data_IF_202412864326
#
_entry.id   IF_202412864326
#
_cell.length_a   1.000
_cell.length_b   1.000
_cell.length_c   1.000
_cell.angle_alpha   90.00
_cell.angle_beta   90.00
_cell.angle_gamma   90.00
#
_symmetry.space_group_name_H-M   'P 1'
#
loop_
_entity.id
_entity.type
_entity.pdbx_description
1 polymer ?
#
# COMPACT_ATOMS: atom_id res chain seq x y z
N UNK A 1 16.67 6.70 -14.06
CA UNK A 1 15.84 7.29 -13.43
C UNK A 1 15.69 6.44 -12.31
N UNK A 2 16.00 7.33 -10.85
CA UNK A 2 15.60 6.84 -9.82
C UNK A 2 14.37 6.80 -9.47
N UNK A 3 13.26 5.77 -9.05
CA UNK A 3 12.05 6.08 -8.49
C UNK A 3 12.22 6.84 -7.28
N UNK A 4 11.65 8.01 -6.79
CA UNK A 4 11.23 8.67 -5.42
C UNK A 4 10.23 7.81 -4.72
N UNK A 5 10.05 7.54 -3.39
CA UNK A 5 9.76 6.38 -2.31
C UNK A 5 9.10 7.54 -1.43
N UNK A 6 7.78 7.03 -0.68
CA UNK A 6 6.80 7.27 0.26
C UNK A 6 7.59 6.19 1.23
N UNK A 7 7.87 6.75 2.05
CA UNK A 7 7.96 6.09 3.61
C UNK A 7 6.94 6.09 4.89
N UNK A 8 6.46 4.66 4.89
CA UNK A 8 5.88 4.56 6.11
C UNK A 8 5.69 3.85 7.21
N UNK A 9 5.15 4.58 8.51
CA UNK A 9 5.92 4.37 9.80
C UNK A 9 5.13 4.11 11.02
N UNK A 10 5.22 3.61 12.05
CA UNK A 10 4.13 3.53 13.24
C UNK A 10 4.80 3.60 14.65
N UNK A 11 4.25 3.45 15.96
CA UNK A 11 4.39 4.21 17.31
C UNK A 11 4.68 3.55 18.78
N UNK A 12 5.54 3.38 19.66
CA UNK A 12 6.41 4.48 20.82
C UNK A 12 7.92 4.79 20.59
N UNK A 13 8.10 5.80 20.70
CA UNK A 13 9.49 6.81 20.56
C UNK A 13 11.47 5.84 20.53
N UNK A 14 11.98 6.51 20.17
CA UNK A 14 13.46 6.65 19.81
C UNK A 14 14.77 5.93 18.06
N UNK A 15 15.76 5.58 18.54
CA UNK A 15 16.60 6.08 17.42
C UNK A 15 17.65 4.63 17.11
N UNK A 16 17.79 5.03 15.76
CA UNK A 16 19.29 4.71 14.59
C UNK A 16 20.36 3.25 15.07
N UNK A 17 20.92 3.37 14.07
CA UNK A 17 20.59 2.84 12.66
C UNK A 17 21.73 1.69 11.68
N UNK A 18 21.26 1.51 10.65
CA UNK A 18 21.83 0.92 9.54
C UNK A 18 22.11 -0.45 8.93
N UNK A 19 22.05 -1.29 7.92
CA UNK A 19 21.71 -0.71 7.10
C UNK A 19 19.74 -1.20 6.20
N UNK A 20 19.37 -1.03 5.90
CA UNK A 20 18.33 -1.92 4.83
C UNK A 20 18.35 -3.01 4.08
N UNK A 21 17.99 -4.04 4.13
CA UNK A 21 17.32 -5.35 3.25
C UNK A 21 16.06 -5.07 3.09
N UNK A 22 15.63 -5.43 1.77
CA UNK A 22 14.45 -4.62 0.86
C UNK A 22 14.10 -6.04 0.49
N UNK A 23 12.83 -6.52 0.86
CA UNK A 23 11.71 -7.86 0.07
C UNK A 23 10.45 -6.95 -0.85
N UNK A 24 11.01 -7.26 -1.52
CA UNK A 24 9.65 -6.37 -3.24
C UNK A 24 8.86 -7.91 -2.92
N UNK A 25 7.85 -7.63 -3.80
CA UNK A 25 6.94 -8.11 -4.24
C UNK A 25 7.23 -8.46 -5.93
N UNK A 26 7.07 -9.68 -6.18
CA UNK A 26 7.38 -10.57 -8.01
C UNK A 26 6.03 -10.41 -8.40
N UNK A 27 5.42 -10.35 -9.77
CA UNK A 27 4.23 -10.72 -10.45
C UNK A 27 4.13 -12.03 -9.97
N UNK A 28 5.76 -12.99 -9.98
CA UNK A 28 5.94 -14.21 -9.81
C UNK A 28 6.01 -15.12 -8.69
N UNK A 29 4.60 -14.90 -7.59
CA UNK A 29 4.75 -15.07 -6.06
C UNK A 29 6.07 -15.53 -5.39
N UNK A 30 7.15 -14.69 -5.27
CA UNK A 30 7.84 -14.79 -5.14
C UNK A 30 8.40 -12.97 -4.39
N UNK A 31 8.56 -13.62 -2.60
CA UNK A 31 9.65 -12.23 -2.45
C UNK A 31 10.54 -12.47 -2.80
N UNK A 32 11.72 -11.28 -3.07
CA UNK A 32 12.56 -11.43 -3.93
C UNK A 32 13.62 -10.15 -2.84
N UNK A 33 14.55 -10.37 -2.25
CA UNK A 33 15.27 -9.70 -1.28
C UNK A 33 16.38 -8.87 -1.93
N UNK A 34 16.91 -8.32 -1.46
CA UNK A 34 18.41 -6.95 -2.02
C UNK A 34 18.21 -5.68 -1.25
N UNK A 35 19.96 -5.99 -0.51
CA UNK A 35 20.39 -5.09 -0.02
C UNK A 35 20.52 -3.36 -0.61
N UNK A 36 19.89 -2.57 -0.02
CA UNK A 36 20.15 -1.68 -0.16
C UNK A 36 20.38 -0.02 0.41
N UNK A 37 20.93 1.13 0.05
CA UNK A 37 21.05 2.47 1.03
C UNK A 37 20.32 3.32 0.81
N UNK A 38 19.53 3.64 1.39
CA UNK A 38 18.18 4.48 1.68
C UNK A 38 19.02 5.71 2.11
N UNK A 39 18.28 7.01 1.34
CA UNK A 39 18.73 8.37 2.24
C UNK A 39 17.61 8.85 2.39
N UNK A 40 17.28 9.35 3.34
CA UNK A 40 15.78 10.12 3.72
C UNK A 40 16.16 12.04 3.75
N UNK A 41 15.53 12.78 3.00
CA UNK A 41 15.36 13.50 3.13
C UNK A 41 14.52 13.99 3.90
N UNK A 42 14.80 15.19 4.78
CA UNK A 42 14.01 16.04 6.38
C UNK A 42 12.34 16.69 5.38
N UNK A 43 12.26 16.01 3.97
CA UNK A 43 10.82 16.08 3.66
C UNK A 43 9.51 15.46 4.69
N UNK A 44 9.47 15.69 5.85
CA UNK A 44 7.92 15.38 5.86
C UNK A 44 6.57 15.59 5.02
N UNK A 45 5.99 14.06 4.70
CA UNK A 45 4.83 14.40 3.72
C UNK A 45 3.15 14.68 4.18
N UNK A 46 3.63 13.80 5.66
CA UNK A 46 1.92 13.81 6.05
C UNK A 46 1.78 12.57 7.07
N UNK A 47 0.63 13.02 7.44
CA UNK A 47 0.29 11.71 8.86
C UNK A 47 -1.63 11.27 8.69
N UNK A 48 -1.58 10.22 8.56
CA UNK A 48 -2.29 9.52 8.26
C UNK A 48 -2.97 9.17 9.99
N UNK A 49 -3.87 8.18 10.34
CA UNK A 49 -4.64 7.92 11.33
C UNK A 49 -3.73 6.86 12.11
N UNK A 50 -3.15 6.50 11.51
CA UNK A 50 -2.09 5.14 12.29
C UNK A 50 -0.98 5.30 11.32
N UNK A 51 -0.91 5.96 10.61
CA UNK A 51 0.62 6.17 10.07
C UNK A 51 1.10 7.53 9.76
N UNK A 52 2.67 7.52 9.81
CA UNK A 52 3.43 9.01 9.14
C UNK A 52 4.17 8.56 7.66
N UNK A 53 4.44 9.55 6.84
CA UNK A 53 4.78 9.72 5.89
C UNK A 53 5.95 10.51 5.64
N UNK A 54 6.98 9.82 5.04
CA UNK A 54 8.10 10.80 4.45
C UNK A 54 8.55 10.60 3.37
N UNK A 55 9.79 11.67 2.75
CA UNK A 55 10.36 11.07 1.45
C UNK A 55 11.32 11.21 1.52
N UNK A 56 11.48 9.55 0.81
CA UNK A 56 12.70 8.98 0.74
C UNK A 56 13.51 8.90 -1.02
N UNK A 57 14.88 8.42 -0.70
CA UNK A 57 15.62 8.90 -1.68
C UNK A 57 16.04 7.24 -1.65
N UNK A 58 16.19 6.35 -2.49
CA UNK A 58 16.59 4.69 -2.67
C UNK A 58 17.54 4.92 -3.19
N UNK A 59 18.77 5.18 -3.08
CA UNK A 59 20.07 4.16 -3.65
C UNK A 59 20.37 2.62 -3.89
N UNK A 60 19.96 2.18 -4.98
CA UNK A 60 20.17 0.95 -5.10
C UNK A 60 22.00 0.36 -5.56
N UNK A 61 22.36 -0.14 -4.18
CA UNK A 61 23.82 -0.61 -4.75
C UNK A 61 24.12 -1.88 -4.60
N UNK A 62 24.22 -2.64 -5.60
CA UNK A 62 24.78 -3.95 -5.57
C UNK A 62 25.37 -4.45 -4.20
N UNK A 63 25.06 -5.33 -3.60
CA UNK A 63 25.78 -6.02 -2.44
C UNK A 63 26.90 -6.36 -2.37
N UNK A 64 27.88 -5.60 -1.53
CA UNK A 64 29.16 -5.75 -1.79
C UNK A 64 29.90 -6.93 -1.36
N UNK A 65 30.53 -7.29 -2.05
CA UNK A 65 31.81 -8.11 -1.70
C UNK A 65 32.37 -8.24 -0.10
N UNK A 66 32.32 -7.13 0.22
CA UNK A 66 32.71 -7.00 2.16
C UNK A 66 31.92 -6.06 2.31
N UNK A 67 30.98 -6.37 3.93
CA UNK A 67 30.05 -5.72 4.56
C UNK A 67 30.74 -4.14 4.46
N UNK A 68 29.84 -2.84 4.02
CA UNK A 68 29.99 -1.40 3.82
C UNK A 68 29.26 -0.63 5.01
N UNK A 69 30.45 -0.01 5.77
CA UNK A 69 30.24 1.05 6.35
C UNK A 69 29.26 2.33 5.80
N UNK A 70 28.23 2.53 6.38
CA UNK A 70 27.25 4.07 6.37
C UNK A 70 27.08 4.44 7.94
N UNK A 71 26.42 5.40 8.19
CA UNK A 71 25.84 6.20 9.54
C UNK A 71 24.95 6.46 8.76
N UNK A 72 23.85 6.45 9.63
CA UNK A 72 22.41 6.95 8.90
C UNK A 72 22.06 8.16 10.34
N UNK A 73 22.34 9.23 10.29
CA UNK A 73 22.04 10.30 10.96
C UNK A 73 20.30 10.83 11.27
N UNK A 74 19.87 11.04 12.34
CA UNK A 74 18.51 10.98 12.62
C UNK A 74 18.34 12.35 13.36
N UNK A 75 18.05 13.21 12.89
CA UNK A 75 17.42 14.49 13.46
C UNK A 75 15.90 14.56 14.29
N UNK A 76 15.81 14.47 15.24
CA UNK A 76 14.06 14.85 16.04
C UNK A 76 13.43 15.74 15.45
N UNK A 77 12.46 15.69 14.58
CA UNK A 77 11.38 17.06 14.26
C UNK A 77 10.73 17.30 15.18
N UNK A 78 9.39 18.04 15.23
CA UNK A 78 9.24 19.04 16.57
C UNK A 78 8.22 18.31 17.35
N UNK A 79 7.55 16.74 16.54
CA UNK A 79 6.85 16.10 16.82
C UNK A 79 7.35 15.12 17.73
N UNK A 80 6.46 14.25 18.75
CA UNK A 80 7.06 13.45 19.41
C UNK A 80 6.51 12.17 19.02
N UNK A 81 7.25 11.77 17.91
CA UNK A 81 6.97 10.35 16.94
C UNK A 81 7.77 9.68 17.22
N UNK A 82 7.08 8.50 17.62
CA UNK A 82 6.34 7.18 18.13
C UNK A 82 7.15 6.38 17.25
N UNK A 83 7.71 4.73 17.90
CA UNK A 83 7.60 3.27 16.75
C UNK A 83 7.17 1.80 17.74
N UNK A 84 6.27 1.21 17.25
CA UNK A 84 6.03 0.19 17.95
C UNK A 84 7.42 -0.78 18.53
N UNK A 85 6.65 -1.61 19.36
CA UNK A 85 7.89 -2.92 19.68
C UNK A 85 8.31 -3.38 18.23
N UNK A 86 9.00 -3.28 17.81
CA UNK A 86 9.95 -3.83 16.43
C UNK A 86 8.88 -5.08 16.40
N UNK A 87 8.86 -6.16 16.80
CA UNK A 87 8.31 -7.55 16.62
C UNK A 87 6.37 -7.28 16.12
N UNK A 88 5.86 -6.13 16.82
CA UNK A 88 4.19 -5.43 16.13
C UNK A 88 4.38 -4.68 15.99
N UNK A 89 5.91 -3.61 15.20
CA UNK A 89 5.90 -2.86 13.64
C UNK A 89 5.82 -3.83 12.63
N UNK A 90 7.24 -5.17 12.94
CA UNK A 90 6.67 -6.32 11.73
C UNK A 90 5.93 -6.40 11.22
N UNK A 91 4.83 -7.01 12.47
CA UNK A 91 3.35 -8.05 12.05
C UNK A 91 2.54 -6.68 11.19
N UNK A 92 2.35 -5.57 12.24
CA UNK A 92 2.01 -4.22 11.38
C UNK A 92 1.93 -4.07 9.59
N UNK A 93 3.05 -3.92 9.65
CA UNK A 93 3.96 -3.66 8.54
C UNK A 93 4.06 -4.61 7.28
N UNK A 94 3.98 -5.76 7.73
CA UNK A 94 3.36 -7.22 6.83
C UNK A 94 2.66 -7.47 6.84
N UNK A 95 1.55 -7.43 7.40
CA UNK A 95 0.06 -6.86 6.83
C UNK A 95 -0.33 -5.51 6.03
N UNK A 96 -0.08 -4.21 6.24
CA UNK A 96 -0.11 -3.53 5.39
C UNK A 96 0.85 -4.01 3.67
N UNK A 97 1.73 -4.81 3.82
CA UNK A 97 2.06 -5.11 2.33
C UNK A 97 1.36 -6.43 1.90
N UNK A 98 0.91 -7.03 2.79
CA UNK A 98 -0.16 -8.12 2.13
C UNK A 98 -1.23 -7.74 1.66
N UNK A 99 -1.36 -6.79 2.25
CA UNK A 99 -3.00 -6.14 1.89
C UNK A 99 -2.81 -5.24 0.21
N UNK A 100 -2.14 -5.12 0.11
CA UNK A 100 -1.36 -3.90 -0.94
C UNK A 100 -0.79 -4.87 -1.99
N UNK A 101 -0.28 -6.34 -1.53
CA UNK A 101 -0.25 -7.49 -2.67
C UNK A 101 -1.53 -7.89 -3.03
N UNK A 102 -2.42 -8.41 -2.29
CA UNK A 102 -3.64 -8.95 -2.73
C UNK A 102 -4.41 -7.88 -3.05
N UNK A 103 -4.27 -6.31 -2.81
CA UNK A 103 -5.24 -5.20 -3.63
C UNK A 103 -4.79 -5.59 -5.50
N UNK A 104 -3.20 -4.94 -5.34
CA UNK A 104 -3.13 -5.60 -6.94
C UNK A 104 -3.37 -6.90 -7.35
N UNK A 105 -3.39 -8.09 -6.61
CA UNK A 105 -4.18 -9.63 -7.07
C UNK A 105 -5.50 -9.30 -7.33
N UNK A 106 -6.09 -8.68 -6.68
CA UNK A 106 -7.97 -8.10 -7.24
C UNK A 106 -8.23 -7.64 -8.21
N UNK A 107 -7.40 -6.00 -8.44
CA UNK A 107 -7.42 -5.23 -9.20
C UNK A 107 -6.71 -5.87 -10.74
N UNK A 108 -5.79 -6.37 -10.84
CA UNK A 108 -5.57 -7.80 -11.73
C UNK A 108 -6.35 -8.18 -12.22
N UNK A 109 -7.34 -9.35 -11.24
CA UNK A 109 -8.71 -10.02 -11.31
C UNK A 109 -9.51 -8.96 -11.94
N UNK A 110 -9.69 -7.47 -11.42
CA UNK A 110 -10.64 -6.80 -12.39
C UNK A 110 -10.01 -6.46 -13.78
N UNK A 111 -9.17 -6.13 -14.41
CA UNK A 111 -8.69 -5.53 -15.58
C UNK A 111 -8.56 -7.01 -16.07
N UNK A 112 -8.15 -8.47 -15.97
CA UNK A 112 -8.51 -9.69 -16.65
C UNK A 112 -10.14 -9.67 -17.28
N UNK A 113 -10.99 -9.31 -16.56
CA UNK A 113 -12.55 -9.39 -16.66
C UNK A 113 -12.83 -8.44 -17.24
N UNK A 114 -12.57 -7.40 -17.77
CA UNK A 114 -12.67 -6.19 -18.36
C UNK A 114 -11.81 -6.24 -19.96
N UNK A 115 -10.69 -7.11 -19.75
CA UNK A 115 -10.68 -7.03 -21.32
C UNK A 115 -11.03 -8.47 -21.95
N UNK A 116 -11.17 -9.07 -21.09
CA UNK A 116 -12.28 -10.64 -21.65
C UNK A 116 -13.25 -10.03 -22.43
N UNK A 117 -14.32 -9.11 -21.23
CA UNK A 117 -15.64 -8.33 -21.65
C UNK A 117 -15.42 -7.88 -23.10
N UNK A 118 -14.44 -6.74 -23.04
CA UNK A 118 -14.23 -6.06 -24.27
C UNK A 118 -13.70 -7.05 -25.54
N UNK A 119 -12.55 -8.25 -24.99
CA UNK A 119 -12.78 -8.72 -26.37
C UNK A 119 -13.92 -10.41 -27.07
N UNK A 120 -14.78 -9.61 -26.04
CA UNK A 120 -15.75 -10.73 -26.52
C UNK A 120 -17.11 -9.70 -26.98
N UNK A 121 -17.62 -8.22 -27.01
CA UNK A 121 -18.27 -7.45 -27.24
C UNK A 121 -17.96 -7.80 -29.06
N UNK A 122 -19.47 -7.15 -29.65
CA UNK A 122 -18.95 -6.86 -30.94
C UNK A 122 -18.44 -5.43 -30.84
N UNK A 123 -19.28 -4.45 -29.96
CA UNK A 123 -18.70 -3.16 -30.34
C UNK A 123 -18.09 -2.82 -29.14
N UNK A 124 -16.88 -1.27 -29.20
CA UNK A 124 -15.89 -0.76 -28.49
C UNK A 124 -17.03 -0.32 -27.05
N UNK A 125 -16.18 -0.14 -25.33
CA UNK A 125 -17.01 0.55 -24.63
C UNK A 125 -17.13 1.96 -25.26
N UNK A 126 -18.00 2.50 -24.53
CA UNK A 126 -18.80 4.33 -25.11
C UNK A 126 -17.44 4.62 -24.66
N UNK A 127 -17.34 4.27 -23.21
CA UNK A 127 -16.14 5.19 -21.96
C UNK A 127 -15.00 4.53 -22.22
N UNK A 128 -13.96 5.93 -21.91
CA UNK A 128 -12.81 5.17 -21.78
C UNK A 128 -12.88 4.36 -20.46
N UNK A 129 -11.84 3.34 -20.19
CA UNK A 129 -11.41 2.49 -19.41
C UNK A 129 -10.71 3.15 -18.54
N UNK A 130 -10.44 3.91 -17.54
CA UNK A 130 -9.51 4.14 -16.75
C UNK A 130 -7.73 3.39 -16.52
N UNK A 131 -6.81 3.04 -16.59
CA UNK A 131 -6.15 2.41 -16.19
C UNK A 131 -5.05 2.97 -15.28
N UNK A 132 -5.57 2.54 -14.29
CA UNK A 132 -4.97 2.81 -12.92
C UNK A 132 -4.03 1.83 -12.39
N UNK A 133 -3.09 1.75 -11.03
CA UNK A 133 -2.77 0.90 -10.38
C UNK A 133 -2.47 0.74 -8.94
N UNK A 134 -2.18 0.01 -7.91
CA UNK A 134 -1.39 0.18 -6.78
C UNK A 134 -0.23 0.49 -6.62
N UNK A 135 0.24 1.12 -6.17
CA UNK A 135 1.76 1.74 -5.83
C UNK A 135 2.63 -0.03 -5.93
N UNK A 136 3.98 0.20 -6.32
CA UNK A 136 5.08 -1.17 -5.97
C UNK A 136 5.07 -0.25 -4.41
N UNK A 137 5.30 -1.22 -3.89
CA UNK A 137 5.84 -1.75 -2.54
C UNK A 137 6.97 -3.08 -1.73
N UNK A 138 6.97 -2.61 -0.86
CA UNK A 138 8.30 -3.80 0.04
C UNK A 138 8.52 -3.07 1.30
N UNK A 139 8.89 -4.53 2.32
CA UNK A 139 9.78 -4.22 3.32
C UNK A 139 11.10 -3.85 3.62
N UNK A 140 11.68 -2.69 3.92
CA UNK A 140 12.83 -2.56 4.12
C UNK A 140 13.00 -2.39 6.43
N UNK A 141 13.73 -3.60 6.00
CA UNK A 141 14.17 -3.72 7.67
C UNK A 141 15.94 -3.10 7.94
N UNK A 142 15.65 -1.94 8.91
CA UNK A 142 16.88 -1.17 9.01
C UNK A 142 17.15 -2.23 10.46
N UNK A 143 18.72 -2.84 10.08
CA UNK A 143 19.55 -3.34 11.17
C UNK A 143 20.30 -1.99 12.34
N UNK A 144 21.19 -2.69 13.22
CA UNK A 144 22.22 -1.81 13.60
C UNK A 144 23.61 -1.83 13.11
N UNK A 145 24.80 -1.55 13.19
CA UNK A 145 26.03 -1.69 13.28
C UNK A 145 26.39 -1.95 14.17
N UNK A 146 26.78 -3.40 14.26
CA UNK A 146 27.58 -3.19 16.13
C UNK A 146 29.22 -2.75 15.57
N UNK A 147 29.20 -1.71 16.42
CA UNK A 147 30.35 -1.24 16.76
C UNK A 147 31.67 -2.34 17.08
N UNK A 148 32.60 -2.06 16.72
CA UNK A 148 33.74 -2.64 16.43
C UNK A 148 34.96 -3.28 17.65
N UNK A 149 33.70 -3.34 18.90
CA UNK A 149 34.10 -3.86 20.53
C UNK A 149 33.74 -5.60 20.35
N UNK A 150 35.10 -6.21 20.33
CA UNK A 150 34.30 -7.65 20.92
C UNK A 150 33.30 -7.47 21.76
N UNK A 151 32.64 -8.99 21.62
CA UNK A 151 31.62 -9.53 23.06
C UNK A 151 30.10 -8.82 22.10
N UNK A 152 30.17 -7.73 21.18
CA UNK A 152 28.37 -6.78 20.55
C UNK A 152 27.76 -8.28 19.46
N UNK A 153 26.32 -8.95 20.03
CA UNK A 153 25.71 -9.74 18.91
C UNK A 153 25.77 -8.62 17.75
N UNK A 154 26.43 -8.99 16.90
CA UNK A 154 25.92 -8.52 15.32
C UNK A 154 24.62 -8.64 14.23
N UNK A 155 23.82 -7.66 13.85
CA UNK A 155 22.77 -8.04 12.80
C UNK A 155 21.72 -7.95 13.96
N UNK A 156 20.87 -7.47 14.98
CA UNK A 156 19.51 -7.05 15.69
C UNK A 156 19.39 -6.05 14.85
N UNK A 157 18.05 -6.60 13.72
CA UNK A 157 17.03 -5.50 13.14
C UNK A 157 16.44 -4.49 14.24
N UNK A 158 16.47 -3.26 14.02
CA UNK A 158 16.09 -2.32 15.23
C UNK A 158 14.52 -1.63 14.55
N UNK A 159 14.47 -0.97 13.78
CA UNK A 159 13.29 -0.25 13.12
C UNK A 159 13.10 -1.28 11.31
N UNK A 160 11.67 -1.09 11.12
CA UNK A 160 11.26 -1.61 9.99
C UNK A 160 10.04 -0.82 9.13
N UNK A 161 10.60 -0.50 7.51
CA UNK A 161 9.84 0.43 7.05
C UNK A 161 8.70 -0.22 6.08
N UNK A 162 7.74 0.70 5.86
CA UNK A 162 7.22 -0.10 4.45
C UNK A 162 7.50 0.70 3.39
N UNK A 163 8.05 0.78 2.57
CA UNK A 163 8.36 1.50 1.26
C UNK A 163 7.35 1.30 0.23
N UNK A 164 7.11 2.86 -0.37
CA UNK A 164 5.69 2.54 -1.75
C UNK A 164 6.75 3.49 -2.66
N UNK A 165 5.88 3.39 -4.20
CA UNK A 165 6.28 4.95 -4.97
C UNK A 165 5.83 5.89 -4.38
N UNK A 166 6.55 7.20 -4.90
CA UNK A 166 5.76 8.25 -4.91
C UNK A 166 4.75 8.71 -5.87
N UNK A 167 3.49 8.71 -5.60
CA UNK A 167 2.68 9.56 -6.21
C UNK A 167 3.10 10.96 -6.36
N UNK A 168 3.41 11.13 -7.68
CA UNK A 168 3.52 12.62 -8.17
C UNK A 168 2.59 13.18 -8.22
N UNK A 169 2.90 14.84 -7.71
CA UNK A 169 1.57 15.78 -7.32
C UNK A 169 1.72 17.08 -6.96
N UNK A 170 0.55 17.78 -6.27
CA UNK A 170 0.84 18.64 -5.32
C UNK A 170 -0.58 18.05 -4.18
N UNK A 171 -0.53 18.57 -3.17
CA UNK A 171 -1.67 17.48 -2.20
C UNK A 171 -2.86 17.72 -2.65
N UNK A 172 -3.41 18.39 -3.40
CA UNK A 172 -4.78 18.65 -3.77
C UNK A 172 -4.92 17.59 -4.79
N UNK A 173 -4.01 16.97 -5.53
CA UNK A 173 -4.27 15.75 -6.30
C UNK A 173 -4.20 14.15 -5.49
N UNK A 174 -3.80 14.58 -4.38
CA UNK A 174 -4.22 13.09 -3.19
C UNK A 174 -5.61 12.93 -3.18
N UNK A 175 -6.45 12.45 -4.17
CA UNK A 175 -7.97 11.85 -3.80
C UNK A 175 -8.00 10.85 -3.40
N UNK A 176 -9.21 10.72 -2.08
CA UNK A 176 -9.92 9.63 -1.40
C UNK A 176 -11.08 9.48 -2.29
N UNK A 177 -11.20 8.57 -2.96
CA UNK A 177 -12.49 8.47 -4.23
C UNK A 177 -13.38 7.31 -3.35
N UNK A 178 -13.30 6.15 -2.48
CA UNK A 178 -14.01 5.48 -1.79
C UNK A 178 -13.79 5.58 -0.23
N UNK A 179 -14.41 5.36 0.49
CA UNK A 179 -14.00 4.90 2.21
C UNK A 179 -14.89 4.05 2.46
N UNK A 180 -13.83 3.30 3.41
CA UNK A 180 -14.43 1.79 3.58
C UNK A 180 -15.47 1.47 3.99
N UNK A 181 -16.23 2.37 4.53
CA UNK A 181 -17.52 2.36 5.17
C UNK A 181 -18.96 2.18 4.15
N UNK A 182 -18.92 2.50 3.26
CA UNK A 182 -19.30 3.13 1.92
C UNK A 182 -18.52 1.98 0.34
N UNK A 183 -19.86 1.69 -0.10
CA UNK A 183 -19.57 1.16 -1.34
C UNK A 183 -20.28 2.02 -2.79
N UNK A 184 -20.02 3.22 -2.45
CA UNK A 184 -19.91 4.38 -3.73
C UNK A 184 -19.27 5.16 -3.74
N UNK A 185 -18.75 6.27 -4.81
CA UNK A 185 -17.93 7.37 -4.46
C UNK A 185 -17.91 8.20 -3.42
N UNK A 186 -16.87 8.68 -2.62
CA UNK A 186 -16.89 10.07 -1.84
C UNK A 186 -17.31 11.55 -2.52
N UNK A 187 -17.16 11.61 -3.88
CA UNK A 187 -16.92 12.72 -4.56
C UNK A 187 -18.46 12.89 -5.11
N UNK A 188 -18.52 14.58 -5.88
CA UNK A 188 -19.91 14.47 -6.20
C UNK A 188 -19.68 14.70 -8.06
N UNK A 189 -20.17 14.48 -8.56
CA UNK A 189 -20.15 14.49 -10.40
C UNK A 189 -19.16 15.53 -11.02
N UNK A 190 -19.06 16.68 -10.18
CA UNK A 190 -18.19 18.36 -10.67
C UNK A 190 -17.48 18.06 -10.06
N UNK A 191 -16.72 16.88 -9.12
CA UNK A 191 -15.49 16.89 -8.21
C UNK A 191 -14.22 16.20 -9.67
N UNK A 192 -12.84 16.89 -8.81
CA UNK A 192 -11.78 16.25 -10.31
C UNK A 192 -11.75 14.72 -9.42
N UNK A 193 -11.98 13.65 -10.38
CA UNK A 193 -11.70 12.12 -10.57
C UNK A 193 -12.91 11.46 -9.91
N UNK A 194 -14.43 12.06 -10.21
CA UNK A 194 -15.15 11.45 -10.32
C UNK A 194 -15.41 10.11 -11.39
N UNK A 195 -15.08 10.20 -12.24
CA UNK A 195 -14.95 9.41 -13.18
C UNK A 195 -13.82 7.76 -12.90
N UNK A 196 -13.08 8.52 -12.21
CA UNK A 196 -12.32 7.30 -11.88
C UNK A 196 -13.21 6.81 -10.07
N UNK A 197 -13.47 7.91 -9.56
CA UNK A 197 -14.38 6.85 -8.03
C UNK A 197 -15.30 5.74 -8.83
N UNK A 198 -16.13 6.25 -9.90
CA UNK A 198 -16.82 5.33 -10.52
C UNK A 198 -16.27 4.06 -11.19
N UNK A 199 -15.32 4.07 -12.05
CA UNK A 199 -14.34 2.92 -12.12
C UNK A 199 -14.32 2.50 -11.37
N UNK A 200 -13.47 2.44 -9.94
CA UNK A 200 -13.28 2.07 -8.74
C UNK A 200 -14.77 1.12 -8.34
N UNK A 201 -15.44 1.95 -8.36
CA UNK A 201 -16.95 1.63 -7.70
C UNK A 201 -17.23 0.56 -8.22
N UNK A 202 -17.16 -0.22 -9.75
CA UNK A 202 -17.30 -1.15 -10.44
C UNK A 202 -16.37 -1.79 -10.28
N UNK A 203 -15.09 -1.41 -9.90
CA UNK A 203 -14.08 -2.66 -9.01
C UNK A 203 -14.16 -3.53 -8.08
N UNK A 204 -14.89 -3.12 -7.57
CA UNK A 204 -15.57 -3.20 -6.12
C UNK A 204 -16.69 -4.44 -6.48
N UNK A 205 -17.41 -4.40 -7.47
CA UNK A 205 -18.72 -5.38 -8.12
C UNK A 205 -18.31 -6.29 -8.64
N UNK A 206 -16.83 -5.81 -9.26
CA UNK A 206 -16.31 -7.20 -10.03
C UNK A 206 -15.61 -8.10 -9.41
N UNK A 207 -14.79 -7.59 -8.26
CA UNK A 207 -14.02 -8.29 -7.35
C UNK A 207 -14.88 -9.15 -6.32
N UNK A 208 -16.29 -9.01 -5.76
CA UNK A 208 -17.26 -9.14 -5.15
C UNK A 208 -17.70 -10.37 -5.26
N UNK A 209 -18.53 -10.37 -7.11
CA UNK A 209 -19.17 -11.03 -8.04
C UNK A 209 -18.13 -12.48 -7.83
N UNK A 210 -16.94 -11.69 -8.90
CA UNK A 210 -15.68 -13.26 -9.43
C UNK A 210 -15.15 -13.69 -7.76
N UNK A 211 -15.52 -13.31 -6.75
CA UNK A 211 -14.84 -14.20 -5.73
C UNK A 211 -16.20 -14.64 -4.45
N UNK A 212 -17.10 -15.01 -5.23
CA UNK A 212 -18.57 -15.31 -4.61
C UNK A 212 -18.79 -14.85 -3.53
N UNK A 213 -18.99 -13.15 -3.40
CA UNK A 213 -18.91 -12.73 -2.19
C UNK A 213 -18.23 -12.46 -1.18
N UNK A 214 -17.14 -13.15 -1.29
CA UNK A 214 -15.97 -12.76 -0.32
C UNK A 214 -15.19 -12.06 0.01
N UNK A 215 -14.59 -11.22 -1.10
CA UNK A 215 -13.88 -10.52 -1.02
C UNK A 215 -13.72 -9.09 -1.80
N UNK A 216 -13.63 -7.77 -1.62
CA UNK A 216 -13.65 -6.58 -2.43
C UNK A 216 -12.59 -5.61 -1.93
N UNK A 217 -11.89 -4.73 -2.78
CA UNK A 217 -11.16 -3.61 -2.30
C UNK A 217 -12.23 -2.36 -2.19
N UNK A 218 -11.64 -1.69 -0.81
CA UNK A 218 -12.26 -0.18 -0.30
C UNK A 218 -11.07 0.70 0.23
N UNK A 219 -11.52 1.58 0.30
CA UNK A 219 -10.54 2.81 0.99
C UNK A 219 -10.02 3.77 -0.14
N UNK A 220 -10.21 3.30 -1.24
CA UNK A 220 -9.58 4.09 -2.37
C UNK A 220 -9.00 5.26 -2.69
N UNK A 221 -7.74 5.54 -2.05
CA UNK A 221 -6.69 6.98 -2.28
C UNK A 221 -5.30 6.96 -3.01
N UNK A 222 -5.22 7.91 -3.44
CA UNK A 222 -4.28 8.49 -4.49
C UNK A 222 -4.30 9.72 -5.38
N UNK A 223 -3.81 8.98 -7.00
CA UNK A 223 -4.16 9.56 -8.11
C UNK A 223 -5.06 9.08 -8.87
N UNK A 224 -5.11 9.37 -9.86
CA UNK A 224 -5.97 8.93 -10.90
C UNK A 224 -4.96 8.20 -12.07
N UNK A 225 -3.47 7.75 -11.51
CA UNK A 225 -2.83 6.72 -11.84
C UNK A 225 -2.27 5.75 -11.11
N UNK A 226 -2.34 6.07 -9.78
CA UNK A 226 -1.37 5.31 -9.01
C UNK A 226 -2.27 5.54 -7.69
N UNK A 227 -2.82 4.17 -6.79
CA UNK A 227 -3.49 4.55 -5.34
C UNK A 227 -2.69 3.66 -4.46
N UNK A 228 -3.03 3.94 -3.20
CA UNK A 228 -2.18 3.40 -1.94
C UNK A 228 -3.02 3.29 -1.04
N UNK A 229 -2.70 2.81 -0.03
CA UNK A 229 -3.52 2.83 1.22
C UNK A 229 -4.81 1.54 1.03
N UNK A 230 -4.95 0.75 0.76
CA UNK A 230 -6.30 0.35 0.31
C UNK A 230 -6.75 -0.36 1.43
N UNK A 231 -8.14 -0.59 1.66
CA UNK A 231 -8.60 -1.89 2.81
C UNK A 231 -9.37 -3.06 1.91
N UNK A 232 -9.12 -3.95 2.07
CA UNK A 232 -9.39 -5.18 2.12
C UNK A 232 -10.60 -5.63 2.90
N UNK A 233 -12.38 -5.60 2.49
CA UNK A 233 -13.42 -6.35 2.59
C UNK A 233 -13.19 -7.70 2.37
N UNK A 234 -13.81 -8.58 3.82
CA UNK A 234 -13.85 -9.79 3.67
C UNK A 234 -14.76 -10.42 4.48
N UNK A 235 -16.34 -11.19 3.87
CA UNK A 235 -17.04 -12.12 4.14
C UNK A 235 -16.59 -12.76 5.69
N UNK A 236 -17.24 -12.91 6.65
CA UNK A 236 -17.36 -14.11 7.48
C UNK A 236 -16.53 -15.09 7.63
N UNK A 237 -16.66 -15.79 6.65
CA UNK A 237 -16.32 -16.91 6.39
C UNK A 237 -14.83 -17.19 5.73
N UNK A 238 -14.24 -15.81 5.28
CA UNK A 238 -13.17 -15.85 5.15
C UNK A 238 -12.09 -16.04 6.72
N UNK A 239 -11.27 -17.00 6.20
CA UNK A 239 -10.39 -17.14 7.61
C UNK A 239 -11.25 -17.29 8.88
N UNK A 240 -12.40 -18.27 8.89
CA UNK A 240 -13.21 -17.98 9.97
C UNK A 240 -13.61 -16.96 10.75
N UNK A 241 -13.59 -16.11 10.22
CA UNK A 241 -13.79 -14.66 10.32
C UNK A 241 -12.53 -14.08 11.26
N UNK A 242 -11.38 -14.49 11.65
CA UNK A 242 -10.56 -13.74 12.04
C UNK A 242 -10.07 -12.66 11.01
N UNK A 243 -9.48 -11.68 11.49
CA UNK A 243 -9.10 -10.45 10.63
C UNK A 243 -7.53 -11.08 10.16
N UNK A 244 -7.26 -10.77 8.91
CA UNK A 244 -6.39 -11.31 7.82
C UNK A 244 -5.50 -9.66 7.14
N UNK A 245 -6.93 -8.88 7.15
CA UNK A 245 -6.77 -7.66 5.96
C UNK A 245 -6.54 -6.03 6.88
N UNK A 246 -6.36 -6.20 8.60
CA UNK A 246 -6.46 -5.03 9.01
C UNK A 246 -7.69 -4.39 9.69
N UNK A 247 -7.54 -3.77 10.85
CA UNK A 247 -8.27 -3.05 11.93
C UNK A 247 -9.23 -2.63 11.48
N UNK A 248 -9.35 -2.37 9.71
CA UNK A 248 -10.40 -1.74 9.00
C UNK A 248 -11.24 -2.24 8.39
N UNK A 249 -11.36 -3.99 8.26
CA UNK A 249 -12.05 -4.55 7.81
C UNK A 249 -13.74 -4.63 8.61
N UNK A 250 -14.71 -3.76 8.53
CA UNK A 250 -15.81 -3.85 8.14
C UNK A 250 -16.77 -4.58 7.93
N UNK A 251 -16.63 -6.10 9.09
CA UNK A 251 -17.56 -7.21 9.36
C UNK A 251 -18.96 -7.33 8.21
N UNK A 252 -19.40 -5.91 8.47
CA UNK A 252 -21.24 -6.08 7.85
C UNK A 252 -20.89 -4.87 6.60
N UNK A 253 -19.92 -4.47 6.21
CA UNK A 253 -20.07 -4.01 4.27
C UNK A 253 -20.17 -4.99 3.59
N UNK A 254 -19.56 -6.03 3.79
CA UNK A 254 -20.01 -7.34 2.81
C UNK A 254 -21.19 -7.71 2.85
N UNK A 255 -21.90 -8.04 3.82
CA UNK A 255 -23.04 -8.02 3.98
C UNK A 255 -24.39 -7.11 3.56
N UNK A 256 -23.80 -6.10 3.37
CA UNK A 256 -24.73 -5.14 2.70
C UNK A 256 -24.13 -4.34 1.36
N UNK A 257 -23.49 -5.22 0.55
CA UNK A 257 -22.75 -4.78 -1.14
C UNK A 257 -24.21 -4.02 -1.63
N UNK A 258 -24.95 -5.41 -1.81
CA UNK A 258 -26.04 -5.53 -2.43
C UNK A 258 -26.92 -4.33 -2.04
N UNK A 259 -27.20 -4.37 -0.72
CA UNK A 259 -27.74 -3.07 -0.73
C UNK A 259 -27.74 -1.41 -0.28
N UNK A 260 -26.11 -1.78 -0.46
CA UNK A 260 -25.63 -0.04 -0.42
C UNK A 260 -24.73 0.14 -2.18
N UNK A 261 -24.63 -0.48 -2.98
CA UNK A 261 -23.88 -0.35 -4.29
C UNK A 261 -25.09 0.11 -5.39
N UNK A 262 -25.11 1.48 -5.58
CA UNK A 262 -25.08 2.11 -6.83
C UNK A 262 -24.43 0.97 -8.08
N UNK A 263 -25.03 0.52 -9.15
CA UNK A 263 -24.79 0.21 -10.50
C UNK A 263 -24.38 1.80 -11.64
N UNK A 264 -23.95 1.38 -11.87
CA UNK A 264 -22.91 2.88 -13.08
C UNK A 264 -22.91 2.38 -14.32
N UNK A 265 -22.20 3.06 -15.42
CA UNK A 265 -22.61 2.94 -16.51
C UNK A 265 -21.34 1.39 -17.19
N UNK A 266 -20.11 1.35 -15.94
CA UNK A 266 -19.40 0.46 -16.57
C UNK A 266 -19.57 -0.75 -15.76
N UNK A 267 -20.88 -1.00 -14.76
CA UNK A 267 -21.62 -2.43 -14.31
C UNK A 267 -22.65 -2.91 -15.00
N UNK A 268 -23.44 -1.94 -16.43
CA UNK A 268 -24.22 -3.00 -17.03
C UNK A 268 -23.45 -3.57 -18.77
#
# INVERSE_FOLDING_TARGET
>A
MFPTLLQKSSRTLHQSSQPPEVLRTSSDHHWTSSEMKGTYSEGFIGIGGFKTVNAGWLTLTAPPRTGLGSVAYHKAGPYKVSWYLLIDELQKLFREANILYWSKSLLKLTYNFVDHSITSSPEPPPFMVPCVQLVEASLALCHNQGGSKPGVKTGSTQAVFLLEELIEGSDDMFVKFIHNMDTNPLLNELDYGYDMAEFLVFTQHVQYIKTDKLVFISDYQGSTALLTDPQILTHLLVSNGCDIFGEGNIKTSISKFEDQHAYNEYCE
#
